data_IF_994900332983
#
_entry.id   IF_994900332983
#
_cell.length_a   1.000
_cell.length_b   1.000
_cell.length_c   1.000
_cell.angle_alpha   90.00
_cell.angle_beta   90.00
_cell.angle_gamma   90.00
#
_symmetry.space_group_name_H-M   'P 1'
#
loop_
_entity.id
_entity.type
_entity.pdbx_description
1 polymer ?
#
# COMPACT_ATOMS: atom_id res chain seq x y z
N UNK A 1 -5.91 -37.16 51.75
CA UNK A 1 -4.53 -37.98 52.29
C UNK A 1 -3.10 -36.90 52.10
N UNK A 2 -2.87 -36.51 53.18
CA UNK A 2 -1.49 -35.54 52.90
C UNK A 2 -0.38 -36.60 52.35
N UNK A 3 0.64 -36.51 51.63
CA UNK A 3 1.79 -36.68 51.58
C UNK A 3 2.69 -35.40 49.93
N UNK A 4 3.28 -34.52 51.04
CA UNK A 4 4.99 -34.22 51.09
C UNK A 4 5.91 -34.70 50.61
N UNK A 5 6.70 -33.64 50.00
CA UNK A 5 8.15 -33.80 49.21
C UNK A 5 9.05 -34.17 49.91
N UNK A 6 10.43 -34.62 49.12
CA UNK A 6 11.62 -34.26 50.05
C UNK A 6 12.29 -33.77 49.52
N UNK A 7 13.41 -32.81 49.95
CA UNK A 7 13.97 -31.44 49.52
C UNK A 7 15.75 -32.47 49.68
N UNK A 8 16.46 -31.56 49.39
CA UNK A 8 17.85 -31.55 48.62
C UNK A 8 18.78 -32.08 48.21
N UNK A 9 19.28 -31.81 47.43
CA UNK A 9 20.58 -31.89 46.52
C UNK A 9 21.84 -31.07 46.35
N UNK A 10 22.00 -30.47 47.22
CA UNK A 10 23.33 -28.97 47.41
C UNK A 10 24.46 -29.84 46.39
N UNK A 11 24.53 -29.36 44.70
CA UNK A 11 25.66 -29.45 44.19
C UNK A 11 26.79 -27.99 44.09
N UNK A 12 27.73 -28.53 44.90
CA UNK A 12 28.83 -27.62 44.50
C UNK A 12 29.21 -27.47 43.14
N UNK A 13 28.88 -25.89 42.33
CA UNK A 13 29.83 -25.65 41.49
C UNK A 13 31.11 -24.74 41.52
N UNK A 14 32.04 -25.80 41.55
CA UNK A 14 33.78 -25.30 41.91
C UNK A 14 33.90 -23.55 40.54
N UNK A 15 34.11 -22.74 40.91
CA UNK A 15 34.19 -21.54 39.95
C UNK A 15 35.69 -21.61 39.34
N UNK A 16 35.77 -22.33 38.27
CA UNK A 16 36.88 -22.34 37.65
C UNK A 16 37.00 -20.53 36.40
N UNK A 17 37.72 -19.39 36.99
CA UNK A 17 37.95 -18.91 36.65
C UNK A 17 38.37 -18.55 35.17
N UNK A 18 37.89 -18.93 34.45
CA UNK A 18 38.47 -18.65 33.11
C UNK A 18 37.81 -16.96 32.14
N UNK A 19 38.15 -15.91 32.32
CA UNK A 19 37.92 -15.10 31.59
C UNK A 19 37.94 -15.67 30.24
N UNK A 20 36.53 -15.98 29.65
CA UNK A 20 36.60 -16.05 27.96
C UNK A 20 36.53 -14.50 27.67
N UNK A 21 37.70 -14.12 27.03
CA UNK A 21 37.60 -13.10 25.61
C UNK A 21 36.39 -12.36 25.33
N UNK A 22 35.70 -11.62 25.44
CA UNK A 22 34.43 -10.76 24.68
C UNK A 22 35.05 -10.81 23.38
N UNK A 23 35.05 -11.28 22.61
CA UNK A 23 34.94 -11.50 21.26
C UNK A 23 34.32 -9.71 20.83
N UNK A 24 34.49 -8.17 20.90
CA UNK A 24 34.46 -7.46 20.55
C UNK A 24 33.97 -7.49 18.98
N UNK A 25 32.76 -8.09 18.77
CA UNK A 25 32.13 -7.90 16.97
C UNK A 25 32.56 -6.94 16.78
N UNK A 26 33.39 -6.36 16.00
CA UNK A 26 33.97 -5.07 15.24
C UNK A 26 32.67 -5.01 14.27
N UNK A 27 31.87 -4.17 14.53
CA UNK A 27 30.90 -3.84 13.32
C UNK A 27 31.76 -3.23 12.28
N UNK A 28 31.54 -3.78 11.09
CA UNK A 28 32.30 -3.79 10.05
C UNK A 28 31.71 -2.32 9.49
N UNK A 29 32.18 -1.54 9.11
CA UNK A 29 31.70 -0.36 8.69
C UNK A 29 30.71 -0.56 6.86
N UNK A 30 29.42 -0.02 7.38
CA UNK A 30 28.78 -0.70 5.93
C UNK A 30 29.30 -0.52 5.02
N UNK A 31 29.36 -0.22 3.93
CA UNK A 31 29.77 -0.59 2.97
C UNK A 31 29.71 1.25 2.06
N UNK A 32 30.19 1.91 1.60
CA UNK A 32 29.87 3.35 1.35
C UNK A 32 29.20 3.46 -0.31
N UNK A 33 28.24 3.49 -0.15
CA UNK A 33 27.14 3.84 -1.51
C UNK A 33 28.32 4.58 -2.43
N UNK A 34 28.14 3.94 -3.60
CA UNK A 34 29.17 5.08 -4.34
C UNK A 34 28.45 6.22 -4.89
N UNK A 35 30.05 7.09 -5.58
CA UNK A 35 29.52 8.25 -5.99
C UNK A 35 27.98 8.67 -6.68
N UNK A 36 28.36 7.79 -7.73
CA UNK A 36 27.39 7.72 -8.87
C UNK A 36 25.63 7.26 -8.08
N UNK A 37 25.68 6.27 -7.36
CA UNK A 37 24.57 5.80 -6.58
C UNK A 37 23.77 7.38 -5.74
N UNK A 38 24.98 7.96 -5.24
CA UNK A 38 24.66 9.01 -4.77
C UNK A 38 24.09 10.18 -5.70
N UNK A 39 25.36 10.38 -6.58
CA UNK A 39 24.15 11.39 -7.78
C UNK A 39 23.01 10.90 -8.17
N UNK A 40 22.90 9.33 -7.90
CA UNK A 40 21.20 9.51 -9.02
C UNK A 40 20.18 9.33 -7.70
N UNK A 41 20.69 9.62 -6.51
CA UNK A 41 19.59 9.26 -5.27
C UNK A 41 19.51 11.02 -4.96
N UNK A 42 20.35 11.22 -5.31
CA UNK A 42 20.16 13.00 -5.05
C UNK A 42 19.14 14.02 -6.61
N UNK A 43 19.37 12.94 -7.52
CA UNK A 43 18.59 13.60 -8.62
C UNK A 43 17.29 13.46 -8.56
N UNK A 44 17.05 11.85 -7.91
CA UNK A 44 15.35 11.20 -7.79
C UNK A 44 14.87 12.08 -6.42
N UNK A 45 15.70 12.91 -5.49
CA UNK A 45 15.11 13.56 -4.42
C UNK A 45 14.80 14.95 -4.95
N UNK A 46 15.47 15.18 -6.00
CA UNK A 46 14.96 16.91 -6.61
C UNK A 46 14.06 16.45 -7.55
N UNK A 47 13.68 15.20 -8.04
CA UNK A 47 12.49 15.12 -9.26
C UNK A 47 11.28 15.14 -7.95
N UNK A 48 11.75 14.74 -7.19
CA UNK A 48 10.57 14.36 -6.05
C UNK A 48 10.06 15.50 -5.08
N UNK A 49 10.88 16.31 -5.22
CA UNK A 49 10.75 17.86 -4.25
C UNK A 49 10.51 18.86 -5.55
N UNK A 50 10.31 18.67 -6.80
CA UNK A 50 10.02 19.58 -7.77
C UNK A 50 8.97 18.82 -8.51
N UNK A 51 7.92 18.33 -7.98
CA UNK A 51 7.01 17.45 -8.38
C UNK A 51 5.56 18.15 -8.47
N UNK A 52 4.93 18.73 -9.58
CA UNK A 52 4.11 19.75 -9.48
C UNK A 52 3.00 19.37 -9.44
N UNK A 53 2.35 19.18 -8.22
CA UNK A 53 0.77 18.40 -8.04
C UNK A 53 -0.39 18.92 -9.24
N UNK A 54 0.17 20.72 -9.66
CA UNK A 54 -1.33 20.61 -10.92
C UNK A 54 -1.03 19.89 -12.12
N UNK A 55 0.38 19.01 -11.97
CA UNK A 55 0.93 18.31 -13.31
C UNK A 55 0.74 16.75 -13.33
N UNK A 56 1.23 16.27 -11.77
CA UNK A 56 1.18 15.31 -11.22
C UNK A 56 -0.27 14.58 -10.53
N UNK A 57 -1.38 14.03 -11.32
CA UNK A 57 -2.33 14.00 -11.24
C UNK A 57 -2.36 12.52 -9.82
N UNK A 58 -0.85 11.89 -9.71
CA UNK A 58 -0.68 11.02 -8.37
C UNK A 58 -0.33 11.67 -7.40
N UNK A 59 0.07 13.08 -7.04
CA UNK A 59 0.21 13.43 -6.21
C UNK A 59 -1.19 14.24 -5.14
N UNK A 60 -2.06 12.97 -4.85
CA UNK A 60 -3.23 13.25 -4.91
C UNK A 60 -3.51 14.37 -3.30
N UNK A 61 -2.22 13.77 -2.29
CA UNK A 61 -2.84 14.65 -0.97
C UNK A 61 -2.50 16.18 -0.97
N UNK A 62 -1.07 16.13 -1.80
CA UNK A 62 -0.19 17.81 -2.53
C UNK A 62 -1.62 18.46 -3.06
N UNK A 63 -2.28 17.73 -4.14
CA UNK A 63 -3.77 18.25 -5.23
C UNK A 63 -4.54 18.59 -3.71
N UNK A 64 -4.99 18.28 -3.20
CA UNK A 64 -6.02 17.92 -2.28
C UNK A 64 -5.80 19.61 -1.20
N UNK A 65 -4.54 19.80 -0.73
CA UNK A 65 -4.23 20.69 -0.15
C UNK A 65 -3.90 21.47 -1.28
N UNK A 66 -3.72 21.96 -2.23
CA UNK A 66 -3.64 22.89 -3.40
C UNK A 66 -4.53 23.61 -3.20
N UNK A 67 -5.56 22.64 -3.70
CA UNK A 67 -7.38 23.06 -3.86
C UNK A 67 -7.96 23.15 -2.84
N UNK A 68 -7.36 22.83 -1.41
CA UNK A 68 -8.52 23.76 -0.36
C UNK A 68 -7.91 24.99 0.14
N UNK A 69 -6.60 25.77 -0.50
CA UNK A 69 -6.73 27.33 -0.52
C UNK A 69 -7.51 27.99 -1.64
N UNK A 70 -8.17 27.59 -2.43
CA UNK A 70 -8.79 28.32 -2.94
C UNK A 70 -10.36 28.50 -2.56
N UNK A 71 -10.67 27.85 -1.38
CA UNK A 71 -11.99 27.48 -0.96
C UNK A 71 -12.06 28.82 -0.15
N UNK A 72 -11.00 29.71 0.05
CA UNK A 72 -10.81 30.97 0.84
C UNK A 72 -10.86 32.06 0.03
N UNK A 73 -11.19 31.77 -1.59
CA UNK A 73 -11.36 32.66 -2.41
C UNK A 73 -12.50 33.73 -2.94
N UNK A 74 -13.24 34.21 -3.61
CA UNK A 74 -14.24 34.58 -4.11
C UNK A 74 -14.72 33.93 -5.07
N UNK A 75 -15.87 32.95 -4.69
CA UNK A 75 -16.59 32.36 -5.89
C UNK A 75 -17.67 31.90 -5.97
N UNK A 76 -18.71 31.91 -6.70
CA UNK A 76 -20.04 31.18 -6.55
C UNK A 76 -20.29 30.06 -6.07
N UNK A 77 -21.00 29.75 -5.24
CA UNK A 77 -21.57 28.40 -4.55
C UNK A 77 -21.68 27.07 -4.87
N UNK A 78 -21.87 27.21 -7.02
CA UNK A 78 -22.14 26.30 -7.30
C UNK A 78 -20.09 25.60 -7.77
N UNK A 79 -19.18 26.66 -7.88
CA UNK A 79 -18.05 26.36 -7.79
C UNK A 79 -17.80 25.89 -6.82
N UNK A 80 -18.17 26.17 -5.36
CA UNK A 80 -18.04 25.64 -4.15
C UNK A 80 -17.57 24.54 -4.10
N UNK A 81 -18.82 24.05 -4.67
CA UNK A 81 -19.41 22.73 -4.64
C UNK A 81 -18.90 21.54 -5.35
N UNK A 82 -18.39 22.33 -6.28
CA UNK A 82 -17.61 21.09 -7.35
C UNK A 82 -16.25 21.14 -6.46
N UNK A 83 -15.25 22.87 -6.73
CA UNK A 83 -14.26 22.79 -5.76
C UNK A 83 -14.09 21.13 -4.75
N UNK A 84 -15.27 21.34 -3.41
CA UNK A 84 -15.56 20.11 -2.80
C UNK A 84 -15.12 19.14 -3.04
N UNK A 85 -15.82 18.71 -4.23
CA UNK A 85 -15.91 17.22 -4.32
C UNK A 85 -15.06 16.82 -4.82
N UNK A 86 -14.05 17.67 -6.23
CA UNK A 86 -12.73 17.38 -6.20
C UNK A 86 -11.25 17.45 -5.18
N UNK A 87 -12.05 17.97 -4.18
CA UNK A 87 -10.86 18.05 -2.73
C UNK A 87 -11.15 16.73 -2.23
N UNK A 88 -12.57 15.90 -2.08
CA UNK A 88 -13.25 15.08 -1.43
C UNK A 88 -12.49 13.77 -2.22
N UNK A 89 -12.59 13.60 -3.38
CA UNK A 89 -11.61 12.95 -4.55
C UNK A 89 -10.73 12.24 -4.32
N UNK A 90 -9.75 13.46 -4.28
CA UNK A 90 -8.25 13.71 -4.11
C UNK A 90 -7.60 13.29 -2.61
N UNK A 91 -8.59 13.28 -1.57
CA UNK A 91 -7.84 13.20 -0.69
C UNK A 91 -8.28 11.48 -0.77
N UNK A 92 -9.78 11.13 -1.02
CA UNK A 92 -9.68 9.64 -0.58
C UNK A 92 -9.22 8.57 -1.81
N UNK A 93 -8.49 9.40 -2.86
CA UNK A 93 -7.34 8.71 -3.95
C UNK A 93 -6.19 8.29 -3.10
N UNK A 94 -6.01 9.68 -1.88
CA UNK A 94 -4.75 9.84 -1.29
C UNK A 94 -4.58 9.28 0.13
N UNK A 95 -5.60 8.40 0.27
CA UNK A 95 -5.73 7.44 1.76
C UNK A 95 -6.59 8.17 2.65
N UNK A 96 -6.74 9.31 2.44
CA UNK A 96 -7.58 10.17 3.55
C UNK A 96 -8.93 10.30 3.78
N UNK A 97 -9.29 9.11 3.71
CA UNK A 97 -10.79 8.63 4.07
C UNK A 97 -11.87 9.15 4.74
N UNK A 98 -11.07 9.38 6.08
CA UNK A 98 -12.10 10.14 7.05
C UNK A 98 -12.35 12.36 6.98
N UNK A 99 -10.95 12.55 6.30
CA UNK A 99 -10.82 13.89 5.89
C UNK A 99 -11.91 14.27 4.36
N UNK A 100 -12.35 12.93 3.85
CA UNK A 100 -13.08 13.00 2.37
C UNK A 100 -14.62 12.89 2.44
N UNK A 101 -14.84 12.42 3.46
CA UNK A 101 -16.11 11.91 3.90
C UNK A 101 -16.54 13.74 4.61
N UNK A 102 -15.67 14.39 5.88
CA UNK A 102 -16.11 15.43 6.05
C UNK A 102 -16.39 16.23 4.86
N UNK A 103 -15.29 16.34 4.14
CA UNK A 103 -15.37 17.65 2.50
C UNK A 103 -16.68 16.97 1.86
N UNK A 104 -17.56 15.67 1.53
CA UNK A 104 -18.51 15.38 1.68
C UNK A 104 -20.04 15.98 2.33
N UNK A 105 -19.60 16.01 3.26
CA UNK A 105 -20.67 16.29 4.49
C UNK A 105 -20.92 17.76 4.18
N UNK A 106 -19.49 18.38 3.95
CA UNK A 106 -19.74 19.98 3.99
C UNK A 106 -19.92 20.17 2.62
N UNK A 107 -19.86 19.63 1.55
CA UNK A 107 -20.27 20.05 0.42
C UNK A 107 -22.13 19.51 0.25
N UNK A 108 -22.72 18.60 1.07
CA UNK A 108 -24.28 18.82 1.35
C UNK A 108 -24.64 19.53 1.94
N UNK A 109 -23.91 20.17 2.65
CA UNK A 109 -24.22 21.55 3.77
C UNK A 109 -24.16 22.64 3.39
N UNK A 110 -23.28 22.55 2.01
CA UNK A 110 -23.31 24.22 0.98
C UNK A 110 -24.29 23.55 -0.30
N UNK A 111 -24.83 22.63 -0.35
CA UNK A 111 -26.15 22.39 -1.76
C UNK A 111 -27.16 23.13 -0.92
N UNK A 112 -27.95 22.59 0.51
CA UNK A 112 -28.52 22.96 1.40
C UNK A 112 -28.54 24.07 1.34
N UNK A 113 -27.49 25.33 1.89
CA UNK A 113 -27.71 26.36 2.64
C UNK A 113 -27.87 27.57 1.64
N UNK A 114 -27.44 26.77 0.24
CA UNK A 114 -27.54 27.43 -0.88
C UNK A 114 -28.99 27.44 -1.80
N UNK A 115 -29.46 26.94 -1.41
CA UNK A 115 -30.65 26.22 -1.87
C UNK A 115 -30.89 25.94 -3.10
N UNK A 116 -29.51 25.51 -3.66
CA UNK A 116 -29.36 24.48 -4.70
C UNK A 116 -30.12 23.72 -4.97
N UNK A 117 -30.91 23.15 -6.27
CA UNK A 117 -31.41 21.94 -6.89
C UNK A 117 -30.17 21.75 -7.30
N UNK A 118 -29.75 20.14 -6.98
CA UNK A 118 -28.43 19.00 -7.16
C UNK A 118 -29.40 18.35 -8.29
N UNK A 119 -28.76 17.77 -9.49
CA UNK A 119 -29.21 17.06 -10.29
C UNK A 119 -29.07 16.05 -9.70
N UNK A 120 -30.39 14.90 -9.98
CA UNK A 120 -30.13 13.42 -9.32
C UNK A 120 -28.91 12.50 -9.53
N UNK A 121 -28.79 12.64 -10.37
CA UNK A 121 -27.20 12.06 -11.49
C UNK A 121 -26.25 12.27 -10.43
N UNK A 122 -26.24 13.28 -9.71
CA UNK A 122 -25.30 14.08 -9.49
C UNK A 122 -24.80 13.74 -7.77
N UNK A 123 -26.30 13.81 -7.29
CA UNK A 123 -26.68 13.30 -5.56
C UNK A 123 -26.35 11.87 -5.76
N UNK A 124 -27.00 10.99 -6.79
CA UNK A 124 -25.95 9.84 -6.87
C UNK A 124 -24.99 9.22 -7.31
N UNK A 125 -23.94 9.59 -7.62
CA UNK A 125 -22.49 9.75 -7.76
C UNK A 125 -21.58 10.43 -6.13
N UNK A 126 -21.97 11.30 -5.87
CA UNK A 126 -22.04 12.11 -4.69
C UNK A 126 -22.51 10.72 -3.75
N UNK A 127 -23.35 10.10 -3.23
CA UNK A 127 -23.87 8.78 -2.71
C UNK A 127 -22.71 7.46 -2.71
N UNK A 128 -22.54 7.42 -4.21
CA UNK A 128 -21.56 6.06 -4.40
C UNK A 128 -19.93 6.58 -4.02
N UNK A 129 -19.62 7.91 -4.49
CA UNK A 129 -18.22 8.03 -3.92
C UNK A 129 -17.92 8.15 -2.27
N UNK A 130 -19.06 8.56 -1.91
CA UNK A 130 -18.84 8.79 -0.41
C UNK A 130 -19.34 7.26 0.61
N UNK A 131 -20.18 6.55 0.42
CA UNK A 131 -20.30 5.22 0.59
C UNK A 131 -18.74 4.46 0.49
N UNK A 132 -18.15 4.57 -1.06
CA UNK A 132 -16.90 3.99 -1.38
C UNK A 132 -15.72 4.43 0.33
N UNK A 133 -16.33 5.73 0.24
CA UNK A 133 -15.26 6.24 1.14
C UNK A 133 -15.27 5.66 2.95
N UNK A 134 -16.60 5.53 3.11
CA UNK A 134 -17.36 4.46 4.05
C UNK A 134 -16.48 3.30 4.11
N UNK A 135 -16.81 2.53 3.05
CA UNK A 135 -16.67 1.23 3.26
C UNK A 135 -15.08 1.16 3.58
N UNK A 136 -13.98 1.70 2.68
CA UNK A 136 -13.15 1.88 2.43
C UNK A 136 -12.57 2.19 4.18
N UNK A 137 -13.43 3.27 4.65
CA UNK A 137 -12.65 3.58 6.33
C UNK A 137 -12.87 2.56 7.34
N UNK A 138 -13.96 1.83 7.00
CA UNK A 138 -13.84 0.64 7.35
C UNK A 138 -13.17 -0.27 7.47
N UNK A 139 -12.57 -1.22 6.26
CA UNK A 139 -11.14 -1.39 6.14
C UNK A 139 -10.09 -1.12 6.45
N UNK A 140 -9.78 -0.18 6.45
CA UNK A 140 -8.54 0.71 7.06
C UNK A 140 -8.59 0.60 8.67
N UNK A 141 -9.71 1.08 9.60
CA UNK A 141 -9.90 0.63 10.88
C UNK A 141 -9.66 -0.87 11.22
N UNK A 142 -10.05 -1.90 10.16
CA UNK A 142 -9.91 -3.26 10.88
C UNK A 142 -8.88 -3.91 10.84
N UNK A 143 -7.23 -3.05 10.81
CA UNK A 143 -6.19 -3.17 10.37
C UNK A 143 -5.68 -4.59 9.27
N UNK A 144 -5.01 -5.32 9.17
CA UNK A 144 -4.68 -6.65 8.07
C UNK A 144 -4.98 -7.50 8.42
N UNK A 145 -6.35 -8.29 7.88
CA UNK A 145 -6.84 -9.03 8.11
C UNK A 145 -6.09 -10.27 7.26
N UNK A 146 -5.80 -11.94 7.64
CA UNK A 146 -5.94 -12.86 6.97
C UNK A 146 -6.72 -12.75 5.37
N UNK A 147 -5.64 -13.37 4.74
CA UNK A 147 -6.25 -13.11 3.06
C UNK A 147 -7.75 -14.29 2.68
N UNK A 148 -8.03 -15.09 3.19
CA UNK A 148 -8.77 -15.60 2.93
C UNK A 148 -9.89 -15.44 3.49
N UNK A 149 -10.49 -14.27 4.26
CA UNK A 149 -11.73 -13.36 4.75
C UNK A 149 -11.81 -12.50 2.95
N UNK A 150 -10.54 -12.66 2.21
CA UNK A 150 -11.17 -11.64 1.34
C UNK A 150 -11.53 -12.85 -0.15
N UNK A 151 -11.53 -13.78 -0.31
CA UNK A 151 -12.41 -15.28 -1.24
C UNK A 151 -13.98 -14.67 -1.37
N UNK A 152 -14.48 -14.39 -2.55
CA UNK A 152 -16.09 -14.37 -2.59
C UNK A 152 -16.80 -15.77 -2.79
N UNK A 153 -17.64 -15.86 -2.35
CA UNK A 153 -18.65 -14.80 -1.32
C UNK A 153 -17.99 -14.92 0.23
N UNK A 154 -17.52 -13.62 0.57
CA UNK A 154 -16.46 -13.59 1.78
C UNK A 154 -17.42 -14.10 3.00
N UNK A 155 -17.00 -15.07 3.44
CA UNK A 155 -17.55 -15.90 4.68
C UNK A 155 -16.87 -15.28 6.06
N UNK A 156 -17.46 -14.44 6.83
CA UNK A 156 -16.89 -13.75 7.84
C UNK A 156 -17.26 -14.65 9.46
N UNK A 157 -16.22 -15.31 9.90
CA UNK A 157 -16.65 -15.52 11.39
C UNK A 157 -15.85 -14.28 12.41
N UNK A 158 -17.18 -13.94 13.12
CA UNK A 158 -17.02 -12.52 14.50
C UNK A 158 -17.09 -11.22 13.45
N UNK A 159 -17.44 -10.73 15.10
CA UNK A 159 -17.42 -9.28 14.84
C UNK A 159 -16.47 -8.57 15.22
N UNK A 160 -16.19 -7.28 14.29
CA UNK A 160 -15.07 -6.15 14.25
C UNK A 160 -16.10 -4.93 14.28
N UNK A 161 -14.82 -3.98 14.82
CA UNK A 161 -15.56 -2.59 15.07
C UNK A 161 -15.61 -1.60 13.56
N UNK A 162 -15.96 -3.01 12.20
CA UNK A 162 -16.36 -1.98 11.09
C UNK A 162 -17.77 -1.71 11.06
N UNK A 163 -18.63 -2.24 11.69
CA UNK A 163 -20.19 -2.09 11.64
C UNK A 163 -20.81 -0.55 11.53
N UNK A 164 -20.56 0.69 12.27
CA UNK A 164 -20.78 1.96 11.63
C UNK A 164 -20.60 2.10 10.23
N UNK A 165 -19.21 2.20 10.03
CA UNK A 165 -19.03 2.80 9.20
C UNK A 165 -19.68 2.28 7.49
N UNK A 166 -19.77 0.92 7.31
CA UNK A 166 -19.86 0.05 6.24
C UNK A 166 -21.41 0.16 6.79
N UNK A 167 -22.44 0.20 7.58
CA UNK A 167 -23.86 0.74 7.51
C UNK A 167 -23.91 1.93 7.33
N UNK A 168 -23.38 2.99 7.04
CA UNK A 168 -23.44 3.82 6.34
C UNK A 168 -23.34 4.04 4.83
N UNK A 169 -22.37 2.94 4.04
CA UNK A 169 -22.34 3.05 3.15
C UNK A 169 -23.53 1.97 2.40
N UNK A 170 -24.18 1.12 3.27
CA UNK A 170 -25.20 0.44 2.93
C UNK A 170 -25.97 1.09 2.80
N UNK A 171 -26.79 2.38 3.79
CA UNK A 171 -27.73 3.04 3.31
C UNK A 171 -27.49 3.69 2.41
N UNK A 172 -26.03 4.14 1.82
CA UNK A 172 -26.06 5.46 0.43
C UNK A 172 -26.57 4.51 -0.38
N UNK A 173 -26.22 3.30 -0.68
CA UNK A 173 -26.04 2.59 -1.64
C UNK A 173 -27.59 1.74 -1.88
N UNK A 174 -28.29 1.45 -1.22
CA UNK A 174 -29.72 1.19 -0.92
C UNK A 174 -30.78 3.02 -1.51
N UNK A 175 -30.15 3.75 -0.89
CA UNK A 175 -30.94 5.31 -1.44
C UNK A 175 -30.48 5.11 -2.89
N UNK A 176 -29.43 4.84 -3.78
CA UNK A 176 -28.83 5.09 -5.00
C UNK A 176 -30.03 3.83 -5.57
N UNK A 177 -30.14 2.62 -5.56
CA UNK A 177 -30.80 1.58 -6.25
C UNK A 177 -32.06 1.87 -5.86
N UNK A 178 -32.89 2.65 -5.14
CA UNK A 178 -34.06 2.73 -4.63
C UNK A 178 -34.65 3.64 -6.24
N UNK A 179 -33.37 4.76 -6.55
CA UNK A 179 -33.58 5.28 -7.91
C UNK A 179 -33.63 4.92 -9.02
N UNK A 180 -32.21 4.32 -9.01
CA UNK A 180 -31.94 2.99 -10.16
C UNK A 180 -31.29 2.96 -10.20
N UNK A 181 -31.56 1.40 -10.36
CA UNK A 181 -30.78 0.16 -10.42
C UNK A 181 -29.57 0.10 -11.23
N UNK A 182 -27.97 0.13 -10.81
CA UNK A 182 -26.65 0.02 -11.08
C UNK A 182 -26.09 -1.03 -10.79
N UNK A 183 -25.48 -2.03 -11.87
CA UNK A 183 -25.01 -2.91 -11.49
C UNK A 183 -23.71 -2.95 -10.29
N UNK A 184 -23.05 -1.74 -10.36
CA UNK A 184 -21.81 -2.08 -9.86
C UNK A 184 -22.20 -1.19 -8.18
N UNK A 185 -23.30 -0.75 -8.19
CA UNK A 185 -23.67 -0.33 -6.59
C UNK A 185 -24.51 -1.25 -6.23
N UNK A 186 -24.98 -2.10 -6.61
CA UNK A 186 -25.75 -3.68 -6.74
C UNK A 186 -24.48 -4.23 -6.06
N UNK A 187 -23.26 -4.53 -6.61
CA UNK A 187 -22.19 -5.48 -6.50
C UNK A 187 -21.34 -4.77 -5.04
N UNK A 188 -21.38 -3.60 -4.83
CA UNK A 188 -20.99 -2.86 -3.59
C UNK A 188 -21.78 -2.68 -2.41
N UNK A 189 -23.09 -3.09 -2.65
CA UNK A 189 -23.88 -3.50 -1.48
C UNK A 189 -23.78 -4.95 -1.21
N UNK A 190 -23.64 -5.69 -1.79
CA UNK A 190 -23.56 -6.95 -1.78
C UNK A 190 -22.14 -7.21 -0.98
N UNK A 191 -21.47 -6.68 -1.56
CA UNK A 191 -19.63 -6.74 -0.62
C UNK A 191 -19.80 -5.87 0.87
N UNK A 192 -20.60 -4.50 0.92
CA UNK A 192 -20.69 -4.12 2.13
C UNK A 192 -21.66 -5.12 2.99
N UNK A 193 -22.47 -6.13 2.74
CA UNK A 193 -23.29 -6.77 4.06
C UNK A 193 -22.56 -8.04 3.72
N UNK A 194 -21.68 -8.83 2.46
CA UNK A 194 -20.98 -9.95 3.14
C UNK A 194 -19.61 -9.24 4.03
N UNK A 195 -18.95 -8.05 4.08
CA UNK A 195 -18.03 -7.59 5.09
C UNK A 195 -18.30 -7.40 5.97
N UNK A 196 -20.02 -7.70 6.67
CA UNK A 196 -20.46 -7.50 8.15
C UNK A 196 -20.97 -8.89 8.30
N UNK A 197 -20.73 -9.56 7.61
CA UNK A 197 -21.17 -11.15 7.92
C UNK A 197 -22.57 -11.61 7.70
N UNK A 198 -23.09 -10.45 6.96
CA UNK A 198 -25.01 -10.71 6.97
C UNK A 198 -25.15 -11.13 5.56
N UNK A 199 -24.13 -11.19 4.51
CA UNK A 199 -24.63 -11.95 3.41
C UNK A 199 -24.83 -13.38 3.41
N UNK A 200 -26.02 -14.03 2.48
CA UNK A 200 -26.65 -12.92 1.95
C UNK A 200 -28.22 -12.71 2.61
N UNK A 201 -27.96 -13.22 3.80
CA UNK A 201 -29.62 -12.73 4.90
C UNK A 201 -30.60 -11.98 5.06
N UNK A 202 -29.33 -11.17 4.63
CA UNK A 202 -30.42 -9.64 5.06
C UNK A 202 -29.79 -8.03 4.29
N UNK A 203 -29.32 -9.23 2.89
CA UNK A 203 -28.98 -7.90 1.29
C UNK A 203 -30.83 -7.93 0.92
N UNK A 204 -31.46 -6.89 0.96
CA UNK A 204 -32.83 -6.85 0.43
C UNK A 204 -33.03 -8.04 -1.13
N UNK A 205 -33.95 -8.75 -0.94
CA UNK A 205 -33.87 -9.57 -2.33
C UNK A 205 -33.93 -9.31 -3.57
N UNK A 206 -34.64 -7.90 -3.49
CA UNK A 206 -34.29 -7.34 -5.57
C UNK A 206 -32.90 -7.09 -5.41
N UNK A 207 -31.80 -6.78 -4.86
CA UNK A 207 -30.92 -6.23 -4.66
C UNK A 207 -29.87 -7.49 -4.37
N UNK A 208 -29.91 -8.74 -3.90
CA UNK A 208 -29.62 -9.79 -3.97
C UNK A 208 -28.57 -10.61 -4.89
N UNK A 209 -27.27 -10.07 -4.85
CA UNK A 209 -26.64 -11.40 -5.83
C UNK A 209 -26.51 -12.61 -5.84
N UNK A 210 -27.22 -13.59 -6.38
CA UNK A 210 -26.55 -15.25 -6.12
C UNK A 210 -25.37 -15.26 -5.85
N UNK A 211 -25.22 -16.68 -5.09
CA UNK A 211 -24.01 -16.85 -4.94
C UNK A 211 -23.26 -17.55 -6.05
N UNK A 212 -24.15 -18.24 -7.20
CA UNK A 212 -23.33 -18.40 -8.27
C UNK A 212 -22.66 -17.45 -9.02
N UNK A 213 -23.30 -15.91 -8.44
CA UNK A 213 -22.60 -14.81 -9.11
C UNK A 213 -20.98 -14.70 -8.98
N UNK A 214 -20.58 -15.42 -7.88
CA UNK A 214 -19.43 -15.11 -7.12
C UNK A 214 -18.42 -16.60 -7.31
N UNK A 215 -18.86 -17.41 -7.72
CA UNK A 215 -18.18 -19.16 -8.29
C UNK A 215 -17.11 -18.87 -9.83
N UNK A 216 -16.10 -19.46 -9.35
CA UNK A 216 -14.87 -19.28 -10.33
C UNK A 216 -15.06 -20.48 -10.87
N UNK A 217 -14.82 -20.58 -12.09
CA UNK A 217 -15.10 -21.52 -13.39
C UNK A 217 -13.75 -22.51 -13.09
N UNK A 218 -12.86 -22.07 -12.57
CA UNK A 218 -11.19 -22.82 -11.93
C UNK A 218 -11.09 -22.28 -10.66
N UNK A 219 -10.66 -23.68 -9.48
CA UNK A 219 -9.91 -23.32 -8.23
C UNK A 219 -8.40 -22.87 -8.68
N UNK A 220 -7.94 -22.31 -8.31
CA UNK A 220 -6.22 -22.16 -8.66
C UNK A 220 -5.55 -22.18 -7.06
N UNK A 221 -6.52 -22.47 -6.04
CA UNK A 221 -6.21 -22.71 -4.84
C UNK A 221 -5.92 -21.30 -4.04
N UNK A 222 -5.73 -21.27 -3.02
CA UNK A 222 -5.22 -19.95 -2.08
C UNK A 222 -3.98 -19.84 -1.87
N UNK A 223 -3.53 -18.80 -1.61
CA UNK A 223 -2.34 -17.71 -1.12
C UNK A 223 -2.33 -16.89 -0.32
N UNK A 224 -1.83 -17.74 0.90
CA UNK A 224 -2.14 -17.22 2.12
C UNK A 224 -0.74 -16.28 2.11
N UNK A 225 -1.12 -14.71 2.94
CA UNK A 225 -0.71 -13.63 2.67
C UNK A 225 0.44 -13.76 4.08
N UNK A 226 1.69 -13.94 3.73
CA UNK A 226 2.38 -14.17 5.01
C UNK A 226 3.73 -13.36 4.97
N UNK A 227 3.57 -12.16 4.31
CA UNK A 227 4.12 -10.77 4.54
C UNK A 227 4.35 -9.98 5.67
N UNK A 228 3.71 -10.03 6.36
CA UNK A 228 4.08 -9.93 7.70
C UNK A 228 5.08 -11.00 8.85
N UNK A 229 4.34 -12.41 8.71
CA UNK A 229 5.17 -12.68 9.17
C UNK A 229 6.86 -13.32 8.47
N UNK A 230 6.93 -13.47 7.54
CA UNK A 230 7.92 -13.33 6.57
C UNK A 230 9.12 -12.20 6.73
N UNK A 231 7.89 -10.73 6.95
CA UNK A 231 9.32 -9.39 7.15
C UNK A 231 8.99 -8.48 6.10
N UNK A 232 7.98 -8.84 5.26
CA UNK A 232 8.32 -8.39 3.99
C UNK A 232 7.21 -7.08 3.65
N UNK A 233 6.26 -7.33 4.77
CA UNK A 233 5.17 -6.12 4.39
C UNK A 233 5.98 -4.57 4.67
N UNK A 234 5.62 -4.07 3.91
CA UNK A 234 5.82 -2.50 3.38
C UNK A 234 4.88 -1.93 3.13
N UNK A 235 4.51 -0.55 3.64
CA UNK A 235 3.43 0.36 3.09
C UNK A 235 3.88 0.71 1.99
N UNK A 236 3.39 1.03 0.58
CA UNK A 236 4.13 1.68 -1.02
C UNK A 236 2.41 2.28 -1.58
N UNK A 237 2.81 2.89 -2.83
CA UNK A 237 1.86 2.83 -3.71
C UNK A 237 2.59 1.57 -4.57
N UNK A 238 1.89 0.61 -5.21
CA UNK A 238 2.27 -0.67 -6.22
C UNK A 238 3.40 -0.24 -6.88
N UNK A 239 4.41 -1.12 -6.88
CA UNK A 239 5.48 -1.13 -8.24
C UNK A 239 5.80 -2.70 -8.24
N UNK A 240 6.99 -2.62 -8.83
CA UNK A 240 7.64 -3.77 -9.31
C UNK A 240 8.10 -4.44 -8.38
N UNK A 241 8.19 -6.15 -8.39
CA UNK A 241 8.92 -6.84 -7.51
C UNK A 241 9.99 -8.28 -8.60
N UNK A 242 10.85 -8.25 -7.89
CA UNK A 242 11.52 -9.30 -8.58
C UNK A 242 12.41 -10.29 -7.39
N UNK A 243 12.25 -11.67 -7.47
CA UNK A 243 12.71 -12.84 -7.16
C UNK A 243 14.13 -13.91 -7.52
N UNK A 244 15.40 -13.37 -6.76
CA UNK A 244 16.46 -14.22 -7.59
C UNK A 244 17.20 -14.51 -6.77
N UNK A 245 18.07 -14.91 -6.76
CA UNK A 245 19.72 -15.04 -5.53
C UNK A 245 20.59 -13.94 -6.41
N UNK A 246 20.27 -12.97 -5.42
CA UNK A 246 21.01 -11.54 -5.62
C UNK A 246 22.42 -11.75 -5.08
N UNK A 247 22.90 -12.15 -3.86
CA UNK A 247 24.57 -12.29 -3.69
C UNK A 247 25.27 -14.05 -2.97
N UNK A 248 24.23 -14.54 -4.29
CA UNK A 248 25.09 -16.03 -4.23
C UNK A 248 25.29 -16.97 -3.11
N UNK A 249 24.17 -16.77 -2.26
CA UNK A 249 24.09 -17.84 -1.30
C UNK A 249 23.20 -18.93 -1.62
N UNK A 250 22.38 -19.29 -2.90
CA UNK A 250 21.64 -20.22 -3.09
C UNK A 250 19.92 -20.26 -2.80
N UNK A 251 19.82 -19.15 -1.83
CA UNK A 251 18.08 -18.66 -1.96
C UNK A 251 17.94 -17.41 -2.32
N UNK A 252 16.47 -17.67 -2.81
CA UNK A 252 15.57 -16.57 -3.17
C UNK A 252 14.98 -15.26 -2.28
N UNK A 253 15.70 -14.38 -3.08
CA UNK A 253 15.86 -12.83 -2.32
C UNK A 253 14.35 -12.00 -2.88
N UNK A 254 14.14 -10.83 -2.10
CA UNK A 254 12.92 -9.82 -2.79
C UNK A 254 13.45 -8.96 -2.50
N UNK A 255 13.22 -8.09 -4.25
CA UNK A 255 13.51 -6.97 -4.14
C UNK A 255 11.95 -6.36 -4.53
N UNK A 256 11.58 -5.03 -3.78
CA UNK A 256 10.53 -4.88 -4.36
C UNK A 256 10.82 -2.98 -4.24
N UNK A 257 9.82 -2.65 -5.65
CA UNK A 257 9.75 -0.93 -5.86
C UNK A 257 8.37 -0.05 -5.56
N UNK A 258 8.39 0.85 -5.93
CA UNK A 258 6.99 1.44 -5.02
C UNK A 258 7.20 2.68 -6.37
N UNK A 259 6.14 2.42 -6.77
CA UNK A 259 5.97 4.33 -7.58
C UNK A 259 5.63 5.41 -6.86
N UNK A 260 5.10 5.32 -5.92
CA UNK A 260 4.88 6.74 -5.39
C UNK A 260 6.52 7.28 -5.29
N UNK A 261 6.97 9.36 -6.05
CA UNK A 261 8.25 9.93 -6.17
C UNK A 261 8.77 9.44 -4.81
N UNK A 262 8.35 9.35 -3.29
CA UNK A 262 9.10 9.52 -2.20
C UNK A 262 9.59 8.16 -1.53
N UNK A 263 8.94 6.91 -2.41
CA UNK A 263 9.36 5.81 -1.63
C UNK A 263 10.17 4.99 -2.21
N UNK A 264 10.95 4.50 -1.06
CA UNK A 264 12.14 3.49 -1.47
C UNK A 264 12.07 2.12 -1.54
N UNK A 265 12.50 1.67 -2.87
CA UNK A 265 12.80 0.34 -3.05
C UNK A 265 13.49 0.01 -1.70
N UNK A 266 12.72 -2.04 -1.71
CA UNK A 266 13.51 -2.59 -0.86
C UNK A 266 14.08 -3.82 -0.94
N UNK A 267 15.01 -4.07 -0.74
CA UNK A 267 15.81 -5.14 -0.36
C UNK A 267 15.83 -6.05 0.63
N UNK A 268 15.05 -7.13 0.44
CA UNK A 268 14.88 -8.50 1.45
C UNK A 268 15.43 -9.53 0.97
N UNK A 269 16.57 -9.91 2.05
CA UNK A 269 17.01 -10.83 2.03
C UNK A 269 16.90 -12.45 2.69
N UNK A 270 17.18 -12.98 1.65
CA UNK A 270 16.20 -14.20 2.30
C UNK A 270 17.43 -15.26 3.69
N UNK A 271 16.52 -15.47 4.45
CA UNK A 271 17.52 -16.01 5.31
C UNK A 271 17.43 -17.78 5.89
N UNK A 272 16.55 -17.96 5.00
CA UNK A 272 16.42 -19.21 4.85
C UNK A 272 15.38 -19.83 6.09
N UNK A 273 15.20 -19.40 6.66
CA UNK A 273 13.68 -19.78 7.74
C UNK A 273 12.81 -19.97 7.45
N UNK A 274 12.33 -18.62 5.92
CA UNK A 274 10.90 -18.37 5.95
C UNK A 274 10.72 -17.11 5.97
N UNK A 275 11.58 -16.26 6.73
CA UNK A 275 11.82 -14.92 6.67
C UNK A 275 12.85 -13.84 6.24
N UNK A 276 12.62 -12.73 6.26
CA UNK A 276 13.66 -12.09 5.26
C UNK A 276 14.11 -11.14 6.21
N UNK A 277 15.48 -10.15 5.61
CA UNK A 277 15.77 -9.15 6.36
C UNK A 277 16.15 -8.01 5.54
N UNK A 278 15.72 -6.84 5.77
CA UNK A 278 15.95 -5.28 5.02
C UNK A 278 17.28 -5.02 5.21
N UNK A 279 17.79 -5.15 3.89
CA UNK A 279 19.38 -4.76 3.44
C UNK A 279 19.25 -3.68 2.32
N UNK A 280 18.20 -3.70 2.56
CA UNK A 280 18.23 -1.99 1.57
C UNK A 280 19.34 -1.16 1.73
N UNK A 281 20.05 -0.67 2.83
CA UNK A 281 20.89 0.13 2.79
C UNK A 281 22.19 -0.17 2.89
N UNK A 282 22.17 -1.50 3.38
CA UNK A 282 23.71 -2.63 3.02
C UNK A 282 24.02 -2.67 1.52
N UNK A 283 22.76 -2.90 0.91
CA UNK A 283 23.29 -3.19 -0.74
C UNK A 283 23.10 -1.83 -1.51
N UNK A 284 23.32 -0.57 -0.85
CA UNK A 284 23.52 0.40 -1.53
C UNK A 284 22.31 0.85 -2.35
N UNK A 285 21.19 0.56 -1.62
CA UNK A 285 19.86 1.10 -2.57
C UNK A 285 19.21 1.90 -1.73
N UNK A 286 19.63 2.73 -0.95
CA UNK A 286 19.30 4.25 -0.02
C UNK A 286 18.87 5.32 -1.25
N UNK A 287 17.81 5.82 -1.46
CA UNK A 287 17.68 6.76 -2.42
C UNK A 287 17.23 6.52 -3.69
N UNK A 288 16.93 4.98 -4.05
CA UNK A 288 16.59 4.86 -5.37
C UNK A 288 15.26 4.67 -4.93
N UNK A 289 14.19 5.94 -5.28
CA UNK A 289 13.37 5.81 -5.04
C UNK A 289 12.27 6.16 -6.27
N UNK A 290 10.61 5.82 -6.85
CA UNK A 290 9.98 6.12 -7.78
C UNK A 290 9.98 4.76 -8.50
N UNK A 291 10.41 3.76 -8.17
CA UNK A 291 10.48 2.88 -9.24
C UNK A 291 8.85 2.05 -9.59
N UNK A 292 8.18 2.52 -10.96
CA UNK A 292 6.71 1.28 -10.99
C UNK A 292 7.40 -0.28 -11.07
N UNK A 293 7.98 -0.80 -11.98
CA UNK A 293 8.67 -1.61 -12.93
C UNK A 293 10.32 -2.27 -11.72
N UNK A 294 10.41 -3.34 -11.66
CA UNK A 294 11.45 -4.28 -11.74
C UNK A 294 11.81 -5.14 -12.86
N UNK A 295 13.12 -5.30 -13.85
CA UNK A 295 13.42 -6.01 -14.33
C UNK A 295 14.92 -6.37 -14.16
N UNK A 296 15.27 -7.29 -14.02
CA UNK A 296 16.58 -8.21 -13.90
C UNK A 296 17.11 -9.02 -14.75
N UNK A 297 18.73 -8.92 -15.37
CA UNK A 297 19.48 -9.80 -15.76
C UNK A 297 21.19 -9.27 -15.64
N UNK A 298 22.03 -10.45 -15.73
CA UNK A 298 23.28 -10.29 -15.92
C UNK A 298 23.51 -9.26 -16.96
N UNK A 299 23.50 -8.08 -17.18
CA UNK A 299 23.55 -7.38 -18.42
C UNK A 299 25.23 -7.06 -19.10
N UNK A 300 26.39 -7.45 -18.48
CA UNK A 300 27.67 -7.30 -18.30
C UNK A 300 28.76 -9.00 -18.59
N UNK A 301 27.48 -9.62 -18.38
CA UNK A 301 28.10 -11.03 -18.41
C UNK A 301 29.13 -11.50 -17.66
N UNK A 302 29.08 -10.58 -16.20
CA UNK A 302 29.62 -11.62 -14.97
C UNK A 302 29.05 -12.37 -14.56
N UNK A 303 28.26 -12.97 -15.03
CA UNK A 303 27.66 -13.73 -13.73
C UNK A 303 26.54 -13.49 -12.78
N UNK A 304 26.66 -12.28 -12.62
CA UNK A 304 25.53 -11.29 -11.23
C UNK A 304 24.33 -11.02 -11.65
N UNK A 305 23.54 -10.79 -10.85
CA UNK A 305 22.02 -10.64 -11.41
C UNK A 305 22.30 -9.14 -10.76
N UNK A 306 21.99 -8.38 -12.58
CA UNK A 306 21.57 -6.56 -12.25
C UNK A 306 20.23 -6.18 -12.34
N UNK A 307 19.71 -5.10 -11.74
CA UNK A 307 18.69 -4.72 -11.86
C UNK A 307 18.67 -3.03 -12.91
N UNK A 308 17.09 -2.94 -13.21
CA UNK A 308 16.69 -1.61 -14.64
C UNK A 308 15.80 -1.75 -13.21
N UNK A 309 15.52 -0.30 -12.72
CA UNK A 309 14.57 0.07 -12.19
C UNK A 309 13.54 1.12 -13.32
N UNK A 310 12.34 0.58 -13.78
CA UNK A 310 11.92 1.39 -14.84
C UNK A 310 10.78 2.50 -13.64
N UNK A 311 10.78 3.84 -14.16
CA UNK A 311 10.15 5.07 -13.99
C UNK A 311 9.23 5.84 -14.38
N UNK A 312 8.10 6.37 -14.11
CA UNK A 312 7.60 7.63 -14.74
C UNK A 312 6.83 7.17 -16.04
N UNK A 313 6.98 6.15 -16.69
CA UNK A 313 6.22 5.66 -18.10
C UNK A 313 4.65 6.40 -17.93
N UNK A 314 4.02 6.33 -16.93
CA UNK A 314 2.44 6.33 -16.81
C UNK A 314 1.97 7.37 -16.55
N UNK A 315 2.94 8.80 -16.49
CA UNK A 315 2.58 10.07 -16.14
C UNK A 315 2.52 11.08 -17.00
N UNK A 316 3.11 10.58 -18.41
CA UNK A 316 3.22 11.18 -19.50
C UNK A 316 4.59 12.19 -19.31
N UNK A 317 3.83 13.60 -19.64
CA UNK A 317 4.78 14.82 -19.78
C UNK A 317 5.70 15.00 -17.71
N UNK A 318 4.66 14.68 -17.57
CA UNK A 318 4.99 14.70 -15.65
C UNK A 318 6.16 13.51 -14.96
N UNK A 319 6.40 12.54 -16.11
CA UNK A 319 6.97 11.32 -15.82
C UNK A 319 8.64 10.96 -16.76
N UNK A 320 8.82 12.16 -17.14
CA UNK A 320 9.68 12.53 -17.69
C UNK A 320 11.30 11.98 -16.63
N UNK A 321 11.38 10.72 -15.76
CA UNK A 321 12.25 10.48 -15.34
C UNK A 321 13.64 9.80 -15.10
N UNK A 322 14.37 9.34 -14.94
CA UNK A 322 15.54 8.76 -15.36
C UNK A 322 15.46 7.49 -14.64
N UNK A 323 15.23 6.13 -15.65
CA UNK A 323 15.79 5.05 -15.24
C UNK A 323 16.70 4.72 -14.52
N UNK A 324 17.37 3.51 -13.65
CA UNK A 324 18.23 3.66 -13.38
C UNK A 324 18.70 1.53 -13.77
N UNK A 325 19.78 1.84 -14.36
CA UNK A 325 20.64 0.47 -14.38
C UNK A 325 21.71 0.27 -12.99
N UNK A 326 21.38 -0.66 -11.82
CA UNK A 326 22.40 -1.32 -11.16
C UNK A 326 22.76 -2.42 -11.24
N UNK A 327 24.08 -2.15 -11.05
CA UNK A 327 25.13 -3.43 -11.33
C UNK A 327 25.54 -4.18 -9.71
N UNK A 328 25.07 -5.49 -9.88
CA UNK A 328 25.86 -6.02 -8.76
C UNK A 328 26.97 -6.39 -8.89
N UNK A 329 27.52 -6.60 -7.73
CA UNK A 329 28.83 -7.05 -7.83
C UNK A 329 28.99 -8.40 -6.81
N UNK A 330 28.14 -9.53 -6.80
CA UNK A 330 27.88 -10.62 -6.59
C UNK A 330 27.61 -11.10 -5.10
N UNK A 331 27.50 -10.08 -4.16
CA UNK A 331 27.10 -10.04 -2.76
C UNK A 331 25.83 -9.21 -2.13
N UNK A 332 25.40 -9.22 -3.31
CA UNK A 332 23.98 -8.38 -3.12
C UNK A 332 24.33 -6.87 -2.81
N UNK A 333 25.27 -6.14 -3.32
CA UNK A 333 25.40 -4.70 -3.19
C UNK A 333 25.13 -4.23 -4.61
N UNK A 334 24.78 -2.90 -4.96
CA UNK A 334 24.41 -2.55 -5.81
C UNK A 334 25.02 -0.92 -6.45
N UNK A 335 25.76 -0.53 -7.34
CA UNK A 335 26.07 0.29 -8.14
C UNK A 335 25.51 0.86 -9.21
N UNK A 336 24.46 2.21 -9.20
CA UNK A 336 24.31 3.11 -9.98
C UNK A 336 25.06 3.24 -11.06
N UNK A 337 25.15 2.87 -12.31
CA UNK A 337 25.90 2.53 -13.44
C UNK A 337 25.13 3.33 -14.67
N UNK A 338 24.00 3.96 -14.50
CA UNK A 338 22.73 4.61 -15.30
C UNK A 338 24.01 4.99 -16.27
N UNK A 339 24.71 6.18 -15.88
CA UNK A 339 25.25 7.47 -16.44
C UNK A 339 26.53 6.63 -17.36
N UNK A 340 27.32 5.93 -16.67
CA UNK A 340 28.23 5.19 -17.33
C UNK A 340 28.10 4.15 -18.45
N UNK A 341 26.68 3.68 -18.58
CA UNK A 341 26.56 3.02 -19.46
C UNK A 341 25.67 4.16 -20.41
N UNK A 342 25.36 5.28 -20.37
CA UNK A 342 25.13 5.74 -21.65
C UNK A 342 23.61 6.11 -21.92
N UNK A 343 22.80 5.15 -20.29
CA UNK A 343 21.23 5.61 -19.99
C UNK A 343 20.83 7.02 -19.64
#
# INVERSE_FOLDING_TARGET
MKRLLPTHLLLCCLVIGGTLPMATAQLLPLPQTSKSSQRMAAYLDRVAQRADPVVNIYLNRARATGMRTLLDQPMSPEKKIQLRAAIAREMIKGGLMQEGIVEFDALRRGIDSAGITAEPSFLRMLNDEQALAYLRLGEQRSGTRPAHDWVFPMTRQGGTPFDESTRVAIRLYETNLEVEEELATKWLLNLAYMSLGEYPQSVPEQWRLPAEAFESEGDVGYFANVAVDAGVAVTGHAGGSVMDDFDGDGLLDLIASSRGLRDQMRYFHNRGDGTFSDRTRAAGLEGQIGGLNLSHADYDNDGDLDLVVWRGAWMGEAGRHANSLLQNSGDGQFNDVTQAAGL
#
